data_IF_413076626326
#
_entry.id   IF_413076626326
#
_cell.length_a   1.000
_cell.length_b   1.000
_cell.length_c   1.000
_cell.angle_alpha   90.00
_cell.angle_beta   90.00
_cell.angle_gamma   90.00
#
_symmetry.space_group_name_H-M   'P 1'
#
loop_
_entity.id
_entity.type
_entity.pdbx_description
1 polymer ?
#
# COMPACT_ATOMS: atom_id res chain seq x y z
N UNK A 1 6.66 28.23 43.60
CA UNK A 1 6.59 27.15 44.11
C UNK A 1 5.69 26.77 43.17
N UNK A 2 5.64 26.14 41.45
CA UNK A 2 4.99 26.45 40.73
C UNK A 2 5.00 24.40 39.90
N UNK A 3 3.61 24.24 40.60
CA UNK A 3 3.51 22.70 40.47
C UNK A 3 2.67 22.70 39.43
N UNK A 4 3.52 22.11 38.13
CA UNK A 4 3.27 21.71 36.97
C UNK A 4 2.45 20.09 37.21
N UNK A 5 1.42 20.09 37.26
CA UNK A 5 0.91 18.56 36.90
C UNK A 5 0.90 18.51 35.94
N UNK A 6 2.03 17.79 35.54
CA UNK A 6 2.73 17.25 34.46
C UNK A 6 2.00 15.76 34.13
N UNK A 7 1.27 16.21 32.92
CA UNK A 7 0.43 14.50 32.76
C UNK A 7 2.11 13.66 32.20
N UNK A 8 1.73 12.13 32.97
CA UNK A 8 2.82 11.58 32.16
C UNK A 8 2.86 11.24 30.48
N UNK A 9 3.97 11.30 30.30
CA UNK A 9 3.84 10.84 28.24
C UNK A 9 3.09 10.05 27.75
N UNK A 10 2.42 8.82 28.74
CA UNK A 10 1.61 8.07 28.38
C UNK A 10 0.14 8.24 28.94
N UNK A 11 -0.04 8.61 29.72
CA UNK A 11 -1.34 9.53 29.36
C UNK A 11 -2.19 9.36 28.50
N UNK A 12 -1.45 10.28 27.87
CA UNK A 12 -2.74 10.49 26.16
C UNK A 12 -2.28 8.97 25.76
N UNK A 13 -1.62 8.10 25.28
CA UNK A 13 -1.38 6.77 24.77
C UNK A 13 -2.43 6.26 25.33
N UNK A 14 -2.38 6.04 26.72
CA UNK A 14 -3.37 4.68 27.37
C UNK A 14 -4.90 5.45 27.43
N UNK A 15 -5.15 6.68 27.49
CA UNK A 15 -6.92 7.38 27.86
C UNK A 15 -7.35 7.41 26.56
N UNK A 16 -6.61 7.85 25.61
CA UNK A 16 -7.13 8.42 24.11
C UNK A 16 -8.01 6.67 23.59
N UNK A 17 -9.32 6.97 23.23
CA UNK A 17 -9.99 5.43 22.44
C UNK A 17 -8.90 5.27 21.04
N UNK A 18 -9.59 4.04 20.94
CA UNK A 18 -9.08 3.66 19.34
C UNK A 18 -9.65 4.23 18.37
N UNK A 19 -10.54 4.37 18.39
CA UNK A 19 -11.53 5.57 17.33
C UNK A 19 -10.53 6.28 16.82
N UNK A 20 -10.54 7.61 17.77
CA UNK A 20 -9.80 8.63 18.14
C UNK A 20 -8.57 8.29 17.93
N UNK A 21 -7.54 7.58 18.05
CA UNK A 21 -6.46 7.08 17.26
C UNK A 21 -6.25 6.93 15.63
N UNK A 22 -7.29 5.76 15.41
CA UNK A 22 -7.56 5.75 13.98
C UNK A 22 -7.78 6.95 13.15
N UNK A 23 -8.23 7.41 13.72
CA UNK A 23 -9.09 8.95 13.39
C UNK A 23 -7.21 9.72 12.94
N UNK A 24 -6.75 10.36 14.05
CA UNK A 24 -5.60 10.48 13.53
C UNK A 24 -4.58 9.96 12.85
N UNK A 25 -4.73 8.57 12.59
CA UNK A 25 -3.69 7.71 11.83
C UNK A 25 -3.92 8.57 10.11
N UNK A 26 -5.55 8.44 10.16
CA UNK A 26 -6.01 8.76 8.74
C UNK A 26 -5.59 9.97 8.37
N UNK A 27 -5.39 11.19 9.34
CA UNK A 27 -5.46 12.25 9.20
C UNK A 27 -4.19 12.58 8.99
N UNK A 28 -3.06 11.77 9.65
CA UNK A 28 -1.54 11.42 9.04
C UNK A 28 -1.33 11.18 7.55
N UNK A 29 -1.70 10.16 7.29
CA UNK A 29 -1.70 9.80 6.07
C UNK A 29 -2.22 10.16 4.95
N UNK A 30 -3.50 11.47 5.60
CA UNK A 30 -4.26 12.29 4.39
C UNK A 30 -3.45 13.33 4.32
N UNK A 31 -3.31 14.26 4.93
CA UNK A 31 -3.19 15.71 5.15
C UNK A 31 -1.67 15.87 4.51
N UNK A 32 -0.76 14.99 4.59
CA UNK A 32 0.35 14.93 3.97
C UNK A 32 0.48 14.90 2.46
N UNK A 33 1.31 15.91 1.99
CA UNK A 33 1.59 16.19 0.08
C UNK A 33 2.72 15.03 0.42
N UNK A 34 3.18 14.44 0.77
CA UNK A 34 4.08 13.15 1.12
C UNK A 34 4.38 12.21 -0.44
N UNK A 35 5.43 11.80 -1.29
CA UNK A 35 5.38 11.19 -2.17
C UNK A 35 4.87 10.08 -1.58
N UNK A 36 3.65 9.34 -2.33
CA UNK A 36 2.83 8.36 -2.04
C UNK A 36 3.41 6.94 -1.37
N UNK A 37 4.46 6.78 -1.67
CA UNK A 37 5.60 5.59 -0.93
C UNK A 37 5.63 5.94 0.48
N UNK A 38 5.63 7.48 1.07
CA UNK A 38 6.11 7.55 2.64
C UNK A 38 5.19 7.36 3.47
N UNK A 39 3.53 7.26 3.02
CA UNK A 39 2.34 6.94 3.60
C UNK A 39 2.47 6.01 4.25
N UNK A 40 3.14 4.82 3.61
CA UNK A 40 2.84 3.26 3.95
C UNK A 40 4.40 3.38 5.07
N UNK A 41 5.33 4.03 5.16
CA UNK A 41 6.64 4.35 6.16
C UNK A 41 6.23 5.00 6.70
N UNK A 42 5.20 5.75 7.06
CA UNK A 42 4.62 6.95 8.31
C UNK A 42 3.71 5.16 9.14
N UNK A 43 2.76 4.51 8.39
CA UNK A 43 2.24 3.73 9.12
C UNK A 43 3.15 2.48 9.63
N UNK A 44 3.68 2.26 9.11
CA UNK A 44 4.79 1.31 9.60
C UNK A 44 5.25 1.50 10.90
N UNK A 45 5.88 3.01 11.15
CA UNK A 45 6.12 3.78 12.26
C UNK A 45 5.38 4.07 13.38
N UNK A 46 3.77 4.03 12.93
CA UNK A 46 3.14 3.98 14.00
C UNK A 46 2.90 3.09 14.76
N UNK A 47 2.98 1.61 13.80
CA UNK A 47 2.85 0.28 14.19
C UNK A 47 4.22 -0.24 15.50
N UNK A 48 5.22 0.67 15.37
CA UNK A 48 6.30 0.51 15.91
C UNK A 48 6.47 1.48 17.29
N UNK A 49 5.13 2.59 17.67
CA UNK A 49 5.06 3.29 18.91
C UNK A 49 5.08 2.16 20.13
N UNK A 50 4.03 1.62 20.03
CA UNK A 50 3.67 0.93 21.25
C UNK A 50 2.67 -0.53 20.88
N UNK A 51 2.61 -1.34 21.70
CA UNK A 51 1.35 -2.58 21.23
C UNK A 51 0.37 -1.81 20.93
N UNK A 52 -0.33 -1.16 21.76
CA UNK A 52 -1.56 -0.38 21.45
C UNK A 52 -1.88 0.17 20.16
N UNK A 53 -0.93 0.97 20.04
CA UNK A 53 -0.87 1.74 18.54
C UNK A 53 -0.46 0.25 17.36
N UNK A 54 0.08 -0.70 17.60
CA UNK A 54 0.30 -1.71 17.02
C UNK A 54 -1.22 -2.40 16.28
N UNK A 55 -1.78 -2.44 17.60
CA UNK A 55 -3.12 -2.77 17.29
C UNK A 55 -4.24 -2.00 16.53
N UNK A 56 -4.32 -1.08 16.87
CA UNK A 56 -4.89 0.02 16.58
C UNK A 56 -4.76 0.17 15.01
N UNK A 57 -3.57 -0.04 14.42
CA UNK A 57 -3.26 0.10 13.17
C UNK A 57 -3.21 -1.14 12.30
N UNK A 58 -3.18 -2.23 12.92
CA UNK A 58 -3.70 -3.34 12.41
C UNK A 58 -4.81 -3.47 12.20
N UNK A 59 -5.73 -3.71 13.06
CA UNK A 59 -7.00 -3.49 13.53
C UNK A 59 -7.84 -3.08 12.58
N UNK A 60 -7.08 -1.65 11.70
CA UNK A 60 -8.27 -0.52 10.72
C UNK A 60 -7.73 -0.98 9.25
N UNK A 61 -8.49 -2.11 8.92
CA UNK A 61 -7.74 -2.49 7.04
C UNK A 61 -7.98 -1.02 6.03
N UNK A 62 -8.77 0.02 6.58
CA UNK A 62 -8.88 1.06 5.81
C UNK A 62 -7.40 1.87 5.83
N UNK A 63 -6.49 1.69 6.96
CA UNK A 63 -5.26 2.28 6.92
C UNK A 63 -4.34 1.79 5.55
N UNK A 64 -4.18 0.51 5.53
CA UNK A 64 -3.87 -0.43 4.66
C UNK A 64 -4.50 0.00 2.97
N UNK A 65 -5.40 0.39 3.12
CA UNK A 65 -6.47 0.00 1.77
C UNK A 65 -5.88 0.78 0.11
N UNK A 66 -4.60 1.78 0.88
CA UNK A 66 -3.81 2.41 -0.25
C UNK A 66 -2.36 1.78 -0.53
N UNK A 67 -2.42 1.13 -1.79
CA UNK A 67 -1.07 0.51 -2.52
C UNK A 67 -0.16 1.30 -3.23
N UNK A 68 0.49 1.16 -3.16
CA UNK A 68 1.77 2.54 -3.86
C UNK A 68 2.71 1.65 -4.44
N UNK A 69 2.73 0.81 -5.60
CA UNK A 69 4.01 -0.21 -5.86
C UNK A 69 4.92 0.99 -6.83
N UNK A 70 6.02 1.31 -6.49
CA UNK A 70 6.99 1.86 -7.42
C UNK A 70 8.17 0.74 -7.88
N UNK A 71 8.54 1.16 -9.35
CA UNK A 71 9.51 0.57 -9.42
C UNK A 71 10.68 2.01 -10.09
N UNK A 72 11.74 1.92 -9.25
CA UNK A 72 12.84 2.47 -9.32
C UNK A 72 13.98 2.50 -10.11
N UNK A 73 14.83 3.35 -10.24
CA UNK A 73 16.18 3.20 -11.07
C UNK A 73 17.10 1.80 -10.70
N UNK A 74 17.68 1.62 -11.38
CA UNK A 74 18.22 0.36 -11.28
C UNK A 74 17.36 -1.34 -10.68
N UNK A 75 15.93 -1.22 -11.34
CA UNK A 75 15.09 -1.75 -11.23
C UNK A 75 14.39 -2.89 -10.16
N UNK A 76 14.46 -1.37 -8.87
CA UNK A 76 14.10 -1.95 -7.34
C UNK A 76 12.48 -1.67 -7.56
N UNK A 77 12.02 -2.58 -6.72
CA UNK A 77 10.33 -2.78 -6.67
C UNK A 77 10.43 -2.07 -5.04
N UNK A 78 9.54 -1.25 -5.11
CA UNK A 78 9.27 -0.86 -3.72
C UNK A 78 7.72 -0.97 -3.35
N UNK A 79 6.74 -1.38 -2.16
CA UNK A 79 7.10 -2.15 -1.42
C UNK A 79 8.02 -3.42 -1.54
N UNK A 80 8.63 -4.24 -1.25
CA UNK A 80 9.06 -5.60 -2.28
C UNK A 80 8.26 -6.83 -1.51
N UNK A 81 8.09 -7.60 -1.92
CA UNK A 81 7.10 -8.76 -1.77
C UNK A 81 6.84 -8.94 -0.48
N UNK A 82 7.71 -9.38 0.72
CA UNK A 82 6.94 -9.36 2.21
C UNK A 82 6.13 -8.58 2.49
N UNK A 83 6.63 -6.82 2.08
CA UNK A 83 5.80 -5.98 2.54
C UNK A 83 4.91 -5.71 2.22
N UNK A 84 4.66 -6.11 1.08
CA UNK A 84 3.68 -5.96 0.22
C UNK A 84 2.48 -7.19 0.38
N UNK A 85 3.04 -8.01 0.94
CA UNK A 85 2.16 -9.17 1.84
C UNK A 85 1.35 -8.83 3.08
N UNK A 86 2.47 -8.05 3.86
CA UNK A 86 2.05 -7.44 5.09
C UNK A 86 0.75 -6.32 5.08
N UNK A 87 1.41 -5.60 3.65
CA UNK A 87 -0.08 -4.57 3.32
C UNK A 87 -1.46 -5.10 3.47
N UNK A 88 -1.20 -6.00 2.17
CA UNK A 88 -2.22 -6.91 1.58
C UNK A 88 -3.05 -7.35 2.63
N UNK A 89 -2.39 -8.03 3.54
CA UNK A 89 -3.14 -9.41 4.92
C UNK A 89 -3.99 -8.22 5.68
N UNK A 90 -2.82 -6.93 6.08
CA UNK A 90 -3.39 -6.03 7.13
C UNK A 90 -4.70 -5.53 6.13
N UNK A 91 -4.58 -5.27 5.09
CA UNK A 91 -6.18 -4.47 4.33
C UNK A 91 -7.71 -5.40 4.18
N UNK A 92 -7.30 -6.70 4.61
CA UNK A 92 -7.95 -8.16 4.27
C UNK A 92 -9.18 -7.73 3.35
N UNK A 93 -10.16 -7.87 3.02
CA UNK A 93 -11.37 -7.41 2.08
C UNK A 93 -11.63 -6.65 1.79
N UNK A 94 -10.94 -5.18 2.43
CA UNK A 94 -11.39 -3.84 2.00
C UNK A 94 -10.95 -3.67 0.22
N UNK A 95 -11.76 -2.75 -0.49
CA UNK A 95 -11.81 -2.34 -1.56
C UNK A 95 -10.14 -0.91 -1.58
N UNK A 96 -9.67 -1.65 -2.27
CA UNK A 96 -8.05 -0.92 -2.05
C UNK A 96 -7.72 0.50 -3.70
N UNK A 97 -7.27 1.73 -3.21
CA UNK A 97 -6.76 2.31 -3.94
C UNK A 97 -5.12 1.89 -4.26
N UNK A 98 -5.31 1.51 -5.52
CA UNK A 98 -4.24 0.70 -6.28
C UNK A 98 -3.27 1.81 -7.79
N UNK A 99 -1.86 1.77 -7.34
CA UNK A 99 -1.01 2.57 -8.32
C UNK A 99 0.60 1.85 -8.28
N UNK A 100 0.57 1.82 -9.60
CA UNK A 100 1.92 1.40 -10.20
C UNK A 100 2.86 2.32 -10.83
N UNK A 101 3.54 3.01 -10.43
CA UNK A 101 4.53 4.43 -10.19
C UNK A 101 5.62 3.62 -10.81
N UNK A 102 6.33 4.38 -12.27
CA UNK A 102 7.48 4.25 -12.63
C UNK A 102 8.52 5.16 -12.36
N UNK A 103 9.74 5.45 -11.88
CA UNK A 103 10.75 6.51 -11.73
C UNK A 103 11.75 6.13 -12.74
N UNK A 104 12.04 6.83 -13.73
CA UNK A 104 12.83 6.20 -14.39
C UNK A 104 12.71 5.78 -15.96
N UNK A 105 13.59 5.20 -16.59
CA UNK A 105 13.79 4.57 -18.24
C UNK A 105 14.25 3.15 -17.74
N UNK A 106 14.05 2.84 -16.97
CA UNK A 106 14.57 1.77 -16.40
C UNK A 106 13.51 0.15 -16.32
N UNK A 107 14.01 -0.86 -17.06
CA UNK A 107 13.37 -2.11 -17.03
C UNK A 107 13.71 -2.87 -15.52
N UNK A 108 11.97 -3.27 -14.96
CA UNK A 108 12.78 -3.88 -13.87
C UNK A 108 13.11 -5.47 -14.25
N UNK A 109 14.21 -5.77 -12.81
CA UNK A 109 14.56 -6.88 -13.11
C UNK A 109 14.04 -8.22 -12.69
N UNK A 110 13.96 -9.25 -13.40
CA UNK A 110 13.04 -10.39 -13.37
C UNK A 110 13.01 -10.72 -11.75
N UNK A 111 13.72 -10.35 -11.28
CA UNK A 111 14.02 -10.70 -9.58
C UNK A 111 13.28 -10.05 -8.94
N UNK A 112 12.62 -8.99 -9.24
CA UNK A 112 11.93 -7.74 -8.51
C UNK A 112 10.46 -7.82 -9.25
N UNK A 113 9.76 -8.94 -10.08
CA UNK A 113 8.45 -9.09 -10.86
C UNK A 113 7.86 -9.59 -9.34
N UNK A 114 8.13 -10.19 -8.93
CA UNK A 114 7.11 -10.84 -7.57
C UNK A 114 6.06 -9.70 -6.93
N UNK A 115 6.75 -9.10 -6.64
CA UNK A 115 5.86 -7.87 -5.75
C UNK A 115 4.40 -7.66 -6.69
N UNK A 116 5.36 -7.17 -8.36
CA UNK A 116 4.65 -6.68 -8.87
C UNK A 116 3.53 -8.07 -9.47
N UNK A 117 4.04 -9.42 -9.68
CA UNK A 117 2.60 -10.36 -9.68
C UNK A 117 1.79 -10.26 -8.39
N UNK A 118 2.24 -10.01 -7.46
CA UNK A 118 1.41 -10.07 -6.07
C UNK A 118 0.72 -8.80 -6.07
N UNK A 119 0.96 -7.95 -6.27
CA UNK A 119 0.29 -6.50 -6.51
C UNK A 119 -0.87 -6.63 -7.45
N UNK A 120 -0.58 -7.39 -8.64
CA UNK A 120 -2.27 -7.92 -9.81
C UNK A 120 -2.84 -8.73 -9.72
N UNK A 121 -2.19 -9.62 -9.09
CA UNK A 121 -3.23 -10.51 -8.25
C UNK A 121 -4.62 -10.32 -7.38
N UNK A 122 -4.14 -9.00 -6.90
CA UNK A 122 -5.05 -8.38 -5.72
C UNK A 122 -5.80 -6.76 -6.43
N UNK A 123 -5.36 -7.12 -7.67
CA UNK A 123 -6.60 -5.70 -8.78
C UNK A 123 -7.77 -6.15 -8.47
N UNK A 124 -8.46 -7.42 -8.36
CA UNK A 124 -10.02 -7.66 -8.58
C UNK A 124 -10.62 -7.17 -7.20
N UNK A 125 -9.61 -6.17 -6.18
CA UNK A 125 -10.09 -5.66 -5.27
C UNK A 125 -10.52 -4.41 -5.40
N UNK A 126 -9.20 -3.91 -6.41
CA UNK A 126 -9.45 -2.54 -6.82
C UNK A 126 -10.57 -1.80 -6.99
N UNK A 127 -10.77 -0.36 -6.19
CA UNK A 127 -11.78 0.51 -6.77
C UNK A 127 -11.43 1.67 -7.37
N UNK A 128 -9.62 1.93 -7.64
CA UNK A 128 -9.11 2.80 -8.18
C UNK A 128 -7.76 1.86 -8.70
N UNK A 129 -7.78 1.79 -9.74
CA UNK A 129 -6.51 0.86 -10.32
C UNK A 129 -5.79 2.22 -11.17
N UNK A 130 -4.50 2.51 -10.73
CA UNK A 130 -4.03 3.24 -11.89
C UNK A 130 -2.00 2.58 -12.46
N UNK A 131 -2.24 2.01 -13.51
CA UNK A 131 -1.26 1.52 -14.13
C UNK A 131 -0.50 2.05 -14.86
N UNK A 132 1.08 2.02 -15.00
CA UNK A 132 1.82 2.32 -15.49
C UNK A 132 1.87 0.97 -17.07
N UNK A 133 2.34 0.89 -17.96
CA UNK A 133 2.45 0.21 -19.16
C UNK A 133 3.39 -0.63 -19.12
N UNK A 134 5.02 -0.01 -19.00
CA UNK A 134 6.06 0.15 -19.03
C UNK A 134 6.26 -1.57 -17.82
N UNK A 135 6.45 -1.64 -17.09
CA UNK A 135 6.45 -2.97 -15.72
C UNK A 135 4.98 -4.04 -16.62
N UNK A 136 4.18 -3.77 -16.62
CA UNK A 136 3.10 -4.91 -17.35
C UNK A 136 4.01 -5.21 -18.54
N UNK A 137 4.89 -4.49 -19.31
CA UNK A 137 5.17 -4.98 -20.99
C UNK A 137 6.66 -5.71 -20.51
N UNK A 138 7.18 -5.51 -19.25
CA UNK A 138 8.88 -6.47 -18.99
C UNK A 138 7.72 -7.62 -18.24
N UNK A 139 6.65 -7.58 -17.32
CA UNK A 139 6.33 -8.71 -17.14
C UNK A 139 5.95 -9.74 -18.26
N UNK A 140 5.31 -9.27 -19.22
CA UNK A 140 4.48 -10.16 -20.47
C UNK A 140 6.03 -10.47 -21.05
N UNK A 141 6.66 -9.96 -21.26
CA UNK A 141 7.77 -10.31 -22.27
C UNK A 141 8.82 -11.58 -21.14
N UNK A 142 9.13 -11.30 -19.90
CA UNK A 142 10.05 -11.87 -18.99
C UNK A 142 9.20 -13.19 -18.32
N UNK A 143 7.65 -13.33 -17.93
CA UNK A 143 6.67 -14.10 -17.47
C UNK A 143 5.27 -14.16 -18.08
N UNK A 144 5.34 -14.45 -19.32
CA UNK A 144 4.34 -14.21 -20.22
C UNK A 144 3.24 -15.69 -19.69
N UNK A 145 3.58 -16.76 -18.94
CA UNK A 145 2.83 -17.48 -17.91
C UNK A 145 2.27 -16.79 -16.82
N UNK A 146 2.53 -16.01 -16.06
CA UNK A 146 2.32 -15.52 -15.36
C UNK A 146 1.45 -13.86 -15.39
N UNK A 147 2.03 -13.23 -16.27
CA UNK A 147 0.92 -12.45 -16.77
C UNK A 147 -0.25 -12.83 -16.85
N UNK A 148 -0.31 -14.11 -18.04
CA UNK A 148 -1.58 -14.31 -18.99
C UNK A 148 -2.50 -15.32 -18.09
N UNK A 149 -1.66 -15.61 -16.61
CA UNK A 149 -2.82 -16.16 -15.67
C UNK A 149 -3.65 -15.37 -14.56
N UNK A 150 -2.08 -14.27 -14.32
CA UNK A 150 -3.23 -12.15 -13.49
C UNK A 150 -4.70 -12.22 -14.68
N UNK A 151 -3.79 -11.61 -16.32
CA UNK A 151 -4.98 -11.60 -16.65
C UNK A 151 -5.96 -12.09 -16.59
N UNK A 152 -6.10 -13.04 -16.88
CA UNK A 152 -7.32 -14.37 -16.89
C UNK A 152 -8.33 -14.40 -15.81
N UNK A 153 -7.27 -14.52 -14.68
CA UNK A 153 -7.55 -14.38 -13.07
C UNK A 153 -8.52 -12.40 -13.31
N UNK A 154 -8.02 -11.51 -13.61
CA UNK A 154 -8.73 -10.66 -13.58
C UNK A 154 -10.05 -10.37 -14.44
N UNK A 155 -10.20 -10.87 -15.78
CA UNK A 155 -11.19 -11.18 -16.52
C UNK A 155 -12.41 -12.02 -16.37
N UNK A 156 -12.08 -13.27 -15.26
CA UNK A 156 -12.97 -14.29 -14.91
C UNK A 156 -13.58 -13.57 -13.53
N UNK A 157 -12.63 -13.21 -12.49
CA UNK A 157 -13.66 -12.39 -11.55
C UNK A 157 -14.30 -11.05 -11.83
N UNK A 158 -14.27 -10.50 -12.84
CA UNK A 158 -14.79 -9.21 -12.96
C UNK A 158 -14.45 -8.09 -12.11
N UNK A 159 -14.40 -6.91 -12.95
CA UNK A 159 -13.72 -5.67 -11.67
C UNK A 159 -14.87 -5.49 -11.01
N UNK A 160 -15.72 -6.12 -10.06
CA UNK A 160 -16.94 -5.53 -9.66
C UNK A 160 -17.29 -3.75 -8.79
N UNK A 161 -15.90 -3.81 -8.11
CA UNK A 161 -16.10 -2.35 -7.77
C UNK A 161 -14.83 -1.83 -8.18
N UNK A 162 -14.87 -1.74 -9.61
CA UNK A 162 -13.43 -0.86 -10.05
C UNK A 162 -14.20 0.66 -10.41
N UNK A 163 -13.85 1.30 -9.73
CA UNK A 163 -14.83 2.91 -9.99
C UNK A 163 -13.71 3.66 -11.14
N UNK A 164 -12.61 3.26 -11.03
CA UNK A 164 -11.69 3.94 -11.83
C UNK A 164 -10.47 3.22 -12.53
N UNK A 165 -10.05 3.51 -13.68
CA UNK A 165 -8.92 2.84 -14.43
C UNK A 165 -8.15 3.81 -15.11
N UNK A 166 -6.92 3.71 -14.88
CA UNK A 166 -6.01 4.67 -15.59
C UNK A 166 -5.02 3.88 -15.57
N UNK A 167 -5.00 4.35 -16.87
CA UNK A 167 -3.47 3.40 -18.23
C UNK A 167 -2.37 4.66 -18.34
N UNK A 168 -1.65 4.38 -17.66
CA UNK A 168 -0.05 5.61 -18.16
C UNK A 168 0.47 4.39 -19.46
N UNK A 169 0.06 5.37 -20.72
CA UNK A 169 1.17 5.15 -22.10
C UNK A 169 2.31 6.03 -22.56
N UNK A 170 3.20 6.08 -21.84
CA UNK A 170 4.38 6.24 -22.52
C UNK A 170 4.99 5.96 -23.49
#
# INVERSE_FOLDING_TARGET
>A
MSNTSGLTPNWVVRNVPPDIWRSIFNLLLGSMPLKRSEGIKTLLHLTHVCPQWRFIASDSPGLWSTIHVVVSGKGKVFPNEDLLSLILRNARSTPLVMELEVKGSIKPEPRHLNPLKLFLQEAHRAKKLKLHCSPLKTLLDEDYRAFFDIFMGLQRRSLPKLEKLILDLV
#
